data_IF_170789159787
#
_entry.id   IF_170789159787
#
_cell.length_a   1.000
_cell.length_b   1.000
_cell.length_c   1.000
_cell.angle_alpha   90.00
_cell.angle_beta   90.00
_cell.angle_gamma   90.00
#
_symmetry.space_group_name_H-M   'P 1'
#
loop_
_entity.id
_entity.type
_entity.pdbx_description
1 polymer ?
#
# COMPACT_ATOMS: atom_id res chain seq x y z
N UNK A 1 -11.88 2.84 -15.03
CA UNK A 1 -12.51 1.29 -14.88
C UNK A 1 -12.14 0.99 -13.96
N UNK A 2 -13.33 0.35 -12.80
CA UNK A 2 -13.22 -0.14 -11.31
C UNK A 2 -12.44 -1.37 -11.17
N UNK A 3 -11.46 -1.22 -10.53
CA UNK A 3 -10.46 -2.13 -10.30
C UNK A 3 -11.80 -3.25 -8.93
N UNK A 4 -12.22 -4.60 -9.91
CA UNK A 4 -13.27 -5.76 -8.86
C UNK A 4 -11.83 -5.84 -7.52
N UNK A 5 -11.31 -5.16 -6.82
CA UNK A 5 -10.69 -5.33 -5.55
C UNK A 5 -11.03 -7.04 -4.85
N UNK A 6 -11.96 -7.20 -5.10
CA UNK A 6 -12.22 -8.80 -4.19
C UNK A 6 -11.59 -9.97 -5.30
N UNK A 7 -12.13 -9.77 -6.72
CA UNK A 7 -11.35 -10.81 -7.66
C UNK A 7 -9.79 -10.71 -7.35
N UNK A 8 -9.20 -9.79 -7.34
CA UNK A 8 -7.93 -9.78 -6.95
C UNK A 8 -7.08 -10.65 -5.51
N UNK A 9 -8.29 -10.11 -4.28
CA UNK A 9 -7.98 -10.91 -2.94
C UNK A 9 -7.92 -12.17 -3.11
N UNK A 10 -9.25 -12.95 -4.09
CA UNK A 10 -8.81 -13.87 -4.50
C UNK A 10 -8.23 -14.77 -4.88
N UNK A 11 -7.62 -14.31 -5.90
CA UNK A 11 -6.40 -15.07 -6.61
C UNK A 11 -5.03 -14.87 -5.97
N UNK A 12 -4.72 -13.90 -5.41
CA UNK A 12 -3.20 -13.45 -4.77
C UNK A 12 -3.52 -13.79 -3.38
N UNK A 13 -4.56 -13.83 -2.57
CA UNK A 13 -4.57 -13.45 -0.99
C UNK A 13 -5.25 -12.67 -0.48
N UNK A 14 -5.84 -12.65 1.19
CA UNK A 14 -5.99 -12.23 1.48
C UNK A 14 -4.97 -10.68 2.03
N UNK A 15 -3.57 -10.65 1.76
CA UNK A 15 -3.06 -9.80 2.17
C UNK A 15 -2.86 -8.62 1.89
N UNK A 16 -3.37 -8.52 0.34
CA UNK A 16 -3.17 -7.57 -0.39
C UNK A 16 -3.93 -6.14 -0.14
N UNK A 17 -5.10 -6.08 0.40
CA UNK A 17 -5.33 -4.84 0.27
C UNK A 17 -6.30 -5.16 2.00
N UNK A 18 -6.47 -3.96 2.54
CA UNK A 18 -7.05 -4.13 4.01
C UNK A 18 -8.64 -4.88 3.86
N UNK A 19 -8.94 -4.22 2.63
CA UNK A 19 -10.68 -4.57 2.12
C UNK A 19 -10.75 -6.07 1.92
N UNK A 20 -9.55 -6.82 1.93
CA UNK A 20 -9.68 -8.46 1.73
C UNK A 20 -9.71 -8.93 3.43
N UNK A 21 -9.48 -7.95 4.21
CA UNK A 21 -9.79 -8.59 5.62
C UNK A 21 -11.31 -8.41 6.40
N UNK A 22 -11.73 -7.79 5.16
CA UNK A 22 -13.45 -7.57 5.17
C UNK A 22 -14.29 -8.90 5.76
N UNK A 23 -15.33 -8.71 6.48
CA UNK A 23 -16.49 -9.78 6.51
C UNK A 23 -17.37 -10.15 5.46
N UNK A 24 -17.08 -9.18 4.51
CA UNK A 24 -17.90 -8.67 3.14
C UNK A 24 -16.79 -9.59 2.43
N UNK A 25 -15.75 -10.27 2.22
CA UNK A 25 -14.73 -10.45 1.63
C UNK A 25 -14.82 -12.00 2.04
N UNK A 26 -14.66 -12.01 3.13
CA UNK A 26 -15.47 -13.91 4.03
C UNK A 26 -16.53 -14.34 3.33
N UNK A 27 -17.45 -13.35 3.41
CA UNK A 27 -18.90 -14.21 2.31
C UNK A 27 -19.11 -14.23 1.18
N UNK A 28 -17.97 -13.43 0.11
CA UNK A 28 -17.31 -12.93 -1.06
C UNK A 28 -16.84 -14.23 -1.25
N UNK A 29 -15.73 -14.84 -0.70
CA UNK A 29 -15.55 -16.43 -0.48
C UNK A 29 -15.72 -17.37 -0.53
N UNK A 30 -17.00 -17.75 0.72
CA UNK A 30 -17.97 -18.73 0.92
C UNK A 30 -18.83 -19.54 -0.26
N UNK A 31 -19.00 -18.21 -1.24
CA UNK A 31 -20.14 -18.29 -2.40
C UNK A 31 -19.75 -18.81 -3.34
N UNK A 32 -18.25 -19.14 -3.49
CA UNK A 32 -17.36 -19.14 -4.41
C UNK A 32 -17.07 -21.32 -4.44
N UNK A 33 -17.76 -22.18 -3.69
CA UNK A 33 -17.59 -22.81 -3.23
C UNK A 33 -17.00 -24.37 -4.16
N UNK A 34 -17.49 -23.99 -5.55
CA UNK A 34 -16.85 -24.82 -6.75
C UNK A 34 -15.61 -24.15 -7.88
N UNK A 35 -15.71 -23.44 -7.68
CA UNK A 35 -14.05 -22.63 -8.81
C UNK A 35 -13.01 -23.18 -8.64
N UNK A 36 -12.86 -24.59 -9.50
CA UNK A 36 -11.79 -24.92 -9.98
C UNK A 36 -10.49 -25.10 -9.35
N UNK A 37 -10.32 -26.47 -9.05
CA UNK A 37 -8.97 -26.48 -8.63
C UNK A 37 -7.96 -25.86 -9.36
N UNK A 38 -7.54 -24.85 -9.19
CA UNK A 38 -6.11 -24.41 -10.57
C UNK A 38 -4.64 -25.05 -10.55
N UNK A 39 -4.75 -25.81 -11.89
CA UNK A 39 -3.34 -26.34 -12.15
C UNK A 39 -2.35 -25.73 -10.99
N UNK A 40 -1.28 -27.01 -10.26
CA UNK A 40 -0.28 -26.42 -9.62
C UNK A 40 0.59 -25.71 -10.23
N UNK A 41 1.23 -24.18 -9.66
CA UNK A 41 1.85 -23.14 -10.05
C UNK A 41 3.01 -23.27 -10.91
N UNK A 42 3.59 -23.54 -11.82
CA UNK A 42 5.15 -23.66 -12.25
C UNK A 42 5.70 -22.62 -11.02
N UNK A 43 7.16 -22.75 -11.51
CA UNK A 43 8.33 -22.25 -10.40
C UNK A 43 8.19 -20.69 -11.05
N UNK A 44 7.85 -20.46 -12.11
CA UNK A 44 7.47 -18.83 -12.85
C UNK A 44 6.20 -18.05 -12.44
N UNK A 45 5.58 -19.35 -12.49
CA UNK A 45 4.03 -18.74 -11.37
C UNK A 45 4.05 -18.11 -10.11
N UNK A 46 4.86 -19.46 -9.23
CA UNK A 46 4.98 -18.61 -7.65
C UNK A 46 5.87 -17.73 -8.31
N UNK A 47 6.64 -17.15 -8.50
CA UNK A 47 7.84 -15.68 -8.70
C UNK A 47 6.53 -14.77 -9.12
N UNK A 48 5.76 -14.99 -10.00
CA UNK A 48 4.71 -14.05 -10.72
C UNK A 48 3.86 -13.75 -9.66
N UNK A 49 3.43 -14.81 -9.09
CA UNK A 49 2.48 -14.48 -7.49
C UNK A 49 2.58 -13.33 -6.93
N UNK A 50 4.03 -14.00 -6.69
CA UNK A 50 4.98 -12.96 -5.39
C UNK A 50 5.36 -11.59 -5.88
N UNK A 51 5.33 -11.41 -6.86
CA UNK A 51 5.75 -10.26 -7.80
C UNK A 51 3.93 -9.69 -7.70
N UNK A 52 3.57 -10.21 -7.74
CA UNK A 52 1.95 -9.34 -8.08
C UNK A 52 1.72 -8.94 -6.58
N UNK A 53 1.51 -9.90 -5.55
CA UNK A 53 1.34 -9.38 -4.39
C UNK A 53 1.65 -8.36 -3.94
N UNK A 54 2.90 -8.15 -3.95
CA UNK A 54 4.04 -6.88 -3.61
C UNK A 54 3.88 -5.67 -4.49
N UNK A 55 3.40 -5.92 -5.56
CA UNK A 55 3.17 -5.15 -6.39
C UNK A 55 0.99 -4.14 -5.91
N UNK A 56 0.13 -5.09 -5.92
CA UNK A 56 -0.66 -4.81 -5.54
C UNK A 56 -0.65 -4.50 -3.74
N UNK A 57 -0.65 -4.52 -3.22
CA UNK A 57 0.22 -4.41 -1.63
C UNK A 57 0.45 -3.00 -1.72
N UNK A 58 1.27 -2.56 -2.24
CA UNK A 58 2.30 -1.56 -2.25
C UNK A 58 1.28 -0.17 -3.53
N UNK A 59 0.15 -0.60 -3.78
CA UNK A 59 -0.64 0.37 -4.87
C UNK A 59 0.82 0.69 -6.21
N UNK A 60 1.42 0.27 -6.52
CA UNK A 60 2.47 -0.19 -7.61
C UNK A 60 1.87 -0.02 -9.09
N UNK A 61 2.47 0.47 -9.57
CA UNK A 61 2.63 0.04 -11.44
C UNK A 61 3.71 -0.86 -10.87
N UNK A 62 3.66 -1.53 -12.70
CA UNK A 62 4.49 -2.44 -12.93
C UNK A 62 6.06 -1.66 -13.36
N UNK A 63 6.30 -1.24 -14.11
CA UNK A 63 7.15 -0.29 -14.23
C UNK A 63 7.82 0.61 -13.22
N UNK A 64 7.18 1.07 -11.96
CA UNK A 64 8.05 1.04 -10.49
C UNK A 64 8.65 -0.24 -9.96
N UNK A 65 7.79 -0.79 -10.10
CA UNK A 65 8.51 -1.95 -9.20
C UNK A 65 9.28 -2.86 -9.88
N UNK A 66 9.88 -2.66 -11.22
CA UNK A 66 10.78 -2.92 -11.99
C UNK A 66 11.92 -2.08 -11.97
N UNK A 67 11.36 -0.56 -11.45
CA UNK A 67 12.70 0.34 -10.99
C UNK A 67 13.35 -0.20 -9.73
N UNK A 68 12.33 -0.28 -8.82
CA UNK A 68 12.88 -0.71 -7.10
C UNK A 68 13.32 -1.69 -7.66
N UNK A 69 13.69 -2.97 -7.73
CA UNK A 69 14.38 -4.27 -8.09
C UNK A 69 15.57 -4.02 -8.95
N UNK A 70 15.72 -3.10 -10.06
CA UNK A 70 16.73 -2.73 -10.79
C UNK A 70 17.77 -1.76 -9.71
N UNK A 71 17.13 -0.95 -8.88
CA UNK A 71 17.95 0.13 -7.99
C UNK A 71 18.07 -0.78 -7.12
N UNK A 72 17.61 -2.24 -6.33
CA UNK A 72 18.32 -2.47 -5.50
C UNK A 72 19.06 -3.41 -5.70
N UNK A 73 19.44 -4.11 -6.92
CA UNK A 73 20.05 -4.84 -7.75
C UNK A 73 21.22 -4.61 -8.08
N UNK A 74 21.49 -2.74 -8.54
CA UNK A 74 22.49 -2.57 -8.52
C UNK A 74 23.14 -1.83 -7.13
N UNK A 75 22.30 -2.43 -5.90
CA UNK A 75 23.02 -1.49 -4.48
C UNK A 75 24.28 -2.52 -4.26
N UNK A 76 24.56 -1.71 -3.51
CA UNK A 76 26.12 -2.73 -2.43
C UNK A 76 25.00 -3.12 -1.30
N UNK A 77 24.39 -2.63 -1.03
CA UNK A 77 23.05 -3.52 -0.04
C UNK A 77 22.88 -5.18 -0.12
N UNK A 78 22.12 -5.82 0.59
CA UNK A 78 21.22 -6.95 0.12
C UNK A 78 20.31 -6.40 -0.56
N UNK A 79 19.82 -7.11 -1.78
CA UNK A 79 19.07 -7.01 -2.73
C UNK A 79 17.60 -7.16 -2.25
N UNK A 80 17.35 -7.94 -1.33
CA UNK A 80 15.88 -7.85 -0.45
C UNK A 80 15.41 -6.67 0.60
N UNK A 81 16.74 -6.98 1.36
CA UNK A 81 16.46 -5.63 2.27
C UNK A 81 15.97 -3.96 1.35
N UNK A 82 16.80 -3.94 0.37
CA UNK A 82 16.92 -3.05 0.07
C UNK A 82 15.62 -2.39 -0.99
N UNK A 83 14.68 -3.79 -1.37
CA UNK A 83 13.67 -3.42 -1.73
C UNK A 83 12.64 -2.99 -1.09
N UNK A 84 12.41 -3.63 0.38
CA UNK A 84 11.97 -3.61 1.41
C UNK A 84 11.97 -1.85 2.24
N UNK A 85 13.47 -2.00 1.94
CA UNK A 85 13.76 -0.04 2.09
C UNK A 85 12.78 0.65 1.56
N UNK A 86 13.31 0.78 0.03
CA UNK A 86 12.66 1.33 -1.06
C UNK A 86 10.61 1.73 -0.88
N UNK A 87 10.13 0.28 -0.76
CA UNK A 87 8.69 0.41 -0.28
C UNK A 87 8.24 0.73 1.00
N UNK A 88 8.78 0.76 1.66
CA UNK A 88 8.28 1.01 3.05
C UNK A 88 8.68 2.54 3.65
N UNK A 89 9.99 3.42 3.36
CA UNK A 89 9.88 4.54 3.15
C UNK A 89 9.17 5.50 2.25
N UNK A 90 8.20 5.27 1.22
CA UNK A 90 7.50 5.70 0.53
C UNK A 90 6.68 6.30 1.64
N UNK A 91 6.33 7.81 0.84
CA UNK A 91 5.76 8.86 1.71
C UNK A 91 3.82 8.23 1.71
N UNK A 92 3.47 7.65 0.93
CA UNK A 92 2.28 7.32 1.07
C UNK A 92 2.14 6.02 1.72
N UNK A 93 3.33 5.29 1.94
CA UNK A 93 3.15 4.02 2.81
C UNK A 93 3.43 4.63 4.56
N UNK A 94 4.24 5.73 4.37
CA UNK A 94 4.87 6.11 5.84
C UNK A 94 3.23 6.10 6.25
N UNK A 95 2.53 7.30 5.42
CA UNK A 95 1.12 8.21 6.23
C UNK A 95 0.44 6.92 6.50
N UNK A 96 0.03 6.10 5.16
CA UNK A 96 -0.69 4.39 6.06
C UNK A 96 -0.41 3.74 7.09
N UNK A 97 1.21 3.37 7.36
CA UNK A 97 2.06 3.07 8.45
C UNK A 97 1.86 4.11 9.43
N UNK A 98 1.34 5.77 9.56
CA UNK A 98 1.23 6.54 10.72
C UNK A 98 -0.13 6.22 11.21
N UNK A 99 -1.14 5.69 11.02
CA UNK A 99 -2.48 5.62 10.55
C UNK A 99 -3.42 6.74 10.26
N UNK A 100 -2.74 7.51 9.77
CA UNK A 100 -3.34 8.77 8.94
C UNK A 100 -4.51 8.68 8.12
N UNK A 101 -4.54 7.10 7.29
CA UNK A 101 -5.11 6.46 6.45
C UNK A 101 -5.71 5.90 6.18
N UNK A 102 -7.08 5.18 6.02
CA UNK A 102 -7.44 3.80 6.50
C UNK A 102 -6.99 2.50 5.51
N UNK A 103 -6.56 3.49 4.27
CA UNK A 103 -5.95 2.02 2.97
C UNK A 103 -4.53 3.08 2.29
N UNK A 104 -4.09 1.92 2.10
CA UNK A 104 -2.50 2.88 1.45
C UNK A 104 -2.98 3.44 -0.01
N UNK A 105 -3.82 2.74 -0.58
CA UNK A 105 -4.63 3.58 -1.87
C UNK A 105 -5.44 4.89 -1.39
N UNK A 106 -5.85 5.49 -0.52
CA UNK A 106 -6.59 6.50 0.30
C UNK A 106 -5.30 7.42 0.89
N UNK A 107 -3.98 6.80 1.25
CA UNK A 107 -3.41 7.73 1.81
C UNK A 107 -2.51 8.10 0.25
N UNK A 108 -2.08 7.34 -1.03
CA UNK A 108 -2.09 7.81 -2.14
C UNK A 108 -2.51 9.27 -2.78
N UNK A 109 -3.67 8.91 -2.60
CA UNK A 109 -4.99 9.91 -3.01
C UNK A 109 -5.13 10.91 -2.34
N UNK A 110 -4.54 10.65 -1.11
CA UNK A 110 -4.48 12.16 -0.04
C UNK A 110 -3.37 13.00 -0.44
N UNK A 111 -2.28 11.98 -0.55
CA UNK A 111 -0.76 12.61 -1.05
C UNK A 111 -1.04 13.54 -2.16
N UNK A 112 -1.37 12.64 -3.50
CA UNK A 112 -1.21 13.26 -4.21
C UNK A 112 -2.34 14.53 -4.57
N UNK A 113 -3.35 14.46 -3.75
CA UNK A 113 -4.17 15.97 -3.43
C UNK A 113 -3.51 16.86 -2.79
N UNK A 114 -2.60 17.04 -2.00
CA UNK A 114 -1.62 18.02 -1.21
C UNK A 114 -2.11 17.94 -0.13
N UNK A 115 -2.85 17.02 0.87
CA UNK A 115 -3.45 17.29 2.00
C UNK A 115 -1.95 17.22 3.57
N UNK A 116 -0.59 16.80 2.61
CA UNK A 116 0.32 17.26 3.92
C UNK A 116 1.29 17.93 3.31
N UNK A 117 2.32 18.52 4.09
CA UNK A 117 2.92 18.89 4.00
C UNK A 117 4.23 18.36 4.72
N UNK A 118 5.51 18.25 3.84
CA UNK A 118 6.76 17.71 4.34
C UNK A 118 8.01 19.37 4.62
N UNK A 119 8.18 19.18 5.69
CA UNK A 119 9.29 20.10 6.44
C UNK A 119 8.71 21.44 6.04
N UNK A 120 7.40 21.76 6.55
CA UNK A 120 6.43 22.85 6.19
C UNK A 120 6.28 22.99 4.88
N UNK A 121 6.54 22.29 3.71
CA UNK A 121 6.19 22.86 2.40
C UNK A 121 4.81 22.33 1.72
N UNK A 122 4.22 22.52 1.13
CA UNK A 122 3.12 21.60 0.42
C UNK A 122 3.59 20.26 -0.43
N UNK A 123 3.80 19.10 -0.51
CA UNK A 123 3.95 18.25 -0.77
C UNK A 123 2.92 17.05 -1.70
N UNK A 124 3.07 16.71 -3.08
CA UNK A 124 2.10 15.76 -3.56
C UNK A 124 2.55 14.20 -4.40
N UNK A 125 4.24 14.21 -3.69
CA UNK A 125 4.84 13.03 -4.63
C UNK A 125 4.47 11.77 -3.72
N UNK A 126 3.53 10.80 -4.09
CA UNK A 126 3.36 9.59 -2.86
C UNK A 126 4.71 8.81 -3.00
N UNK A 127 5.78 8.96 -4.20
CA UNK A 127 6.83 8.14 -4.64
C UNK A 127 7.81 8.49 -3.57
N UNK A 128 7.87 9.95 -3.26
CA UNK A 128 8.98 10.05 -2.34
C UNK A 128 9.42 9.14 -1.31
N UNK A 129 10.64 9.10 -1.14
CA UNK A 129 11.70 8.16 -0.20
C UNK A 129 11.96 8.78 1.11
N UNK A 130 10.97 8.69 2.17
CA UNK A 130 11.05 9.68 3.56
C UNK A 130 12.49 9.20 4.32
N UNK A 131 13.31 10.67 4.41
CA UNK A 131 14.51 10.49 5.68
C UNK A 131 14.45 10.45 6.94
N UNK A 132 14.92 10.13 7.54
CA UNK A 132 15.22 10.63 9.23
C UNK A 132 15.41 12.04 9.31
N UNK A 133 14.35 12.51 10.15
CA UNK A 133 14.33 13.76 10.22
C UNK A 133 13.19 14.30 9.22
N UNK A 134 12.50 14.05 8.47
CA UNK A 134 11.56 14.72 7.29
C UNK A 134 10.30 14.90 8.96
N UNK A 135 9.85 15.98 8.71
CA UNK A 135 9.01 16.49 9.43
C UNK A 135 7.47 16.24 8.47
N UNK A 136 6.51 15.26 8.63
CA UNK A 136 5.48 15.03 7.91
C UNK A 136 4.14 15.72 8.97
N UNK A 137 3.27 16.43 8.50
CA UNK A 137 2.11 17.71 8.91
C UNK A 137 0.92 17.42 7.65
N UNK A 138 -0.37 17.35 8.75
CA UNK A 138 -1.30 17.59 7.79
C UNK A 138 -1.30 19.46 7.38
N UNK A 139 -1.95 19.38 6.31
CA UNK A 139 -2.04 20.96 5.81
C UNK A 139 -3.14 21.64 6.59
N UNK A 140 -2.86 23.03 6.98
CA UNK A 140 -3.95 23.76 7.82
C UNK A 140 -5.29 23.35 7.01
N UNK A 141 -5.35 23.85 5.67
CA UNK A 141 -6.57 23.88 4.93
C UNK A 141 -7.17 22.75 4.77
N UNK A 142 -6.53 21.49 5.22
CA UNK A 142 -7.01 20.04 4.86
C UNK A 142 -7.49 19.38 5.92
N UNK A 143 -7.01 20.05 7.82
CA UNK A 143 -7.35 19.30 8.87
C UNK A 143 -9.09 19.81 9.14
N UNK A 144 -9.85 20.23 8.19
CA UNK A 144 -10.87 20.28 8.78
C UNK A 144 -11.97 19.01 7.66
N UNK A 145 -11.44 18.86 7.24
CA UNK A 145 -11.94 17.49 6.06
C UNK A 145 -12.57 16.70 6.74
N UNK A 146 -14.12 16.24 6.55
CA UNK A 146 -14.19 14.53 7.17
C UNK A 146 -13.03 13.61 7.71
N UNK A 147 -12.30 13.46 6.29
CA UNK A 147 -11.17 11.96 6.48
C UNK A 147 -10.35 12.53 8.09
N UNK A 148 -9.82 13.59 8.27
CA UNK A 148 -9.03 14.07 9.05
C UNK A 148 -9.84 13.98 10.31
N UNK A 149 -10.99 14.62 10.67
CA UNK A 149 -11.54 14.93 11.73
C UNK A 149 -12.04 13.56 12.57
N UNK A 150 -12.30 12.46 11.77
CA UNK A 150 -12.38 10.73 11.97
C UNK A 150 -11.28 9.78 12.65
N UNK A 151 -9.88 10.46 12.44
CA UNK A 151 -8.96 10.19 12.40
C UNK A 151 -8.59 10.73 14.23
N UNK A 152 -8.71 11.98 14.40
CA UNK A 152 -8.57 12.18 16.03
C UNK A 152 -9.26 11.51 16.82
N UNK A 153 -10.26 10.55 16.47
CA UNK A 153 -11.50 10.42 17.52
C UNK A 153 -11.01 8.38 17.39
N UNK A 154 -10.03 7.97 16.10
CA UNK A 154 -9.23 6.52 16.25
C UNK A 154 -8.15 7.00 17.42
N UNK A 155 -8.15 5.69 18.51
CA UNK A 155 -6.64 5.21 18.81
C UNK A 155 -5.89 5.01 18.01
N UNK A 156 -4.73 5.84 17.73
CA UNK A 156 -3.69 5.48 16.92
C UNK A 156 -2.80 4.32 17.30
N UNK A 157 -3.35 3.64 18.23
CA UNK A 157 -2.44 2.42 18.91
C UNK A 157 -3.04 1.26 18.17
N UNK A 158 -3.96 0.92 17.94
CA UNK A 158 -4.71 -0.55 16.88
C UNK A 158 -4.35 -0.12 15.33
N UNK A 159 -2.41 -0.28 15.39
CA UNK A 159 -1.70 -0.65 14.01
C UNK A 159 -1.83 -2.06 14.09
N UNK A 160 -2.03 -2.89 12.76
CA UNK A 160 -1.75 -4.19 12.51
C UNK A 160 -0.06 -3.89 12.90
N UNK A 161 0.69 -5.07 14.12
CA UNK A 161 1.59 -5.03 14.47
C UNK A 161 2.30 -5.97 13.04
#
# INVERSE_FOLDING_TARGET
MKVKKFKKCRRFGSTIYEKCASAKYALSEQKRKFANRGKRPSEYGLQLIEKQKLRLSYVLKEKKLRSYIFDAINSKDETYQKIYENLETRLDNVIYRLGLAESRSMARQMVSHGHFTLNGRKFNISSYAVKVGDKIAVREGSKDRAFFREIDKKDLRKMPK
#
